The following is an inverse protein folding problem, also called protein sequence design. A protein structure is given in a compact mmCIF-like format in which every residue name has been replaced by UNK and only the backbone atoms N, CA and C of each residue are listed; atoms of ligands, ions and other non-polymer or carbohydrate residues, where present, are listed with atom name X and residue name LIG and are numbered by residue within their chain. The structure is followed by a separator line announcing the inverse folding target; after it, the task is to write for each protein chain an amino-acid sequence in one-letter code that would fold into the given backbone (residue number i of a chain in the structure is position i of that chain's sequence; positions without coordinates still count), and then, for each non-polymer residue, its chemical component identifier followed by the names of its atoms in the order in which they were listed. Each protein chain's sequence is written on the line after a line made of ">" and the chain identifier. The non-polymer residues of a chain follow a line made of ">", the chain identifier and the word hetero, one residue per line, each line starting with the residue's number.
data_IF_283366821315
#
_entry.id   IF_283366821315
#
_cell.length_a   1.000
_cell.length_b   1.000
_cell.length_c   1.000
_cell.angle_alpha   90.00
_cell.angle_beta   90.00
_cell.angle_gamma   90.00
#
_symmetry.space_group_name_H-M   'P 1'
#
loop_
_entity.id
_entity.type
_entity.pdbx_description
1 polymer ?
#
# COMPACT_ATOMS: atom_id res chain seq x y z
N UNK A 1 -26.04 39.35 9.50
CA UNK A 1 -24.56 38.31 9.17
C UNK A 1 -25.46 37.15 8.74
N UNK A 2 -24.32 36.86 8.08
CA UNK A 2 -24.69 35.91 6.52
C UNK A 2 -24.45 34.76 7.10
N UNK A 3 -25.88 33.43 7.51
CA UNK A 3 -25.54 32.22 7.92
C UNK A 3 -24.10 31.75 7.17
N UNK A 4 -23.47 31.28 7.97
CA UNK A 4 -22.05 30.27 7.36
C UNK A 4 -22.76 29.13 6.69
N UNK A 5 -22.66 28.88 5.52
CA UNK A 5 -23.69 27.95 4.60
C UNK A 5 -22.75 26.29 4.97
N UNK A 6 -22.76 25.61 5.94
CA UNK A 6 -22.06 24.60 6.68
C UNK A 6 -21.79 24.13 4.68
N UNK A 7 -20.54 23.68 4.49
CA UNK A 7 -19.89 23.16 3.90
C UNK A 7 -20.74 21.86 3.19
N UNK A 8 -21.31 21.97 2.03
CA UNK A 8 -21.89 20.03 1.99
C UNK A 8 -20.69 19.27 2.10
N UNK A 9 -21.00 18.37 2.63
CA UNK A 9 -20.07 17.13 3.06
C UNK A 9 -20.34 15.81 1.88
N UNK A 10 -19.24 16.06 0.89
CA UNK A 10 -19.32 15.83 0.01
C UNK A 10 -19.07 13.91 -0.39
N UNK A 11 -18.67 13.88 1.25
CA UNK A 11 -18.72 12.34 1.36
C UNK A 11 -19.45 11.22 2.18
N UNK A 12 -20.47 10.20 2.01
CA UNK A 12 -21.35 9.81 2.68
C UNK A 12 -20.97 8.66 3.79
N UNK A 13 -21.49 8.85 5.17
CA UNK A 13 -20.94 7.98 6.25
C UNK A 13 -20.98 6.78 5.80
N UNK A 14 -20.09 5.64 6.47
CA UNK A 14 -19.62 4.63 5.88
C UNK A 14 -21.08 3.57 5.88
N UNK A 15 -22.08 3.72 7.00
CA UNK A 15 -23.71 3.15 7.24
C UNK A 15 -24.38 3.63 5.95
N UNK A 16 -24.02 4.52 4.97
CA UNK A 16 -25.28 5.48 4.19
C UNK A 16 -25.59 4.12 3.20
N UNK A 17 -26.62 3.72 2.50
CA UNK A 17 -27.44 3.14 1.92
C UNK A 17 -26.65 3.86 0.51
N UNK A 18 -26.44 2.87 -0.46
CA UNK A 18 -25.71 3.06 -1.86
C UNK A 18 -26.45 2.49 -2.62
N UNK A 19 -27.04 2.64 -3.96
CA UNK A 19 -27.34 1.51 -4.82
C UNK A 19 -25.79 1.63 -5.60
N UNK A 20 -25.46 0.15 -5.52
CA UNK A 20 -24.17 0.24 -6.45
C UNK A 20 -24.71 -1.41 -6.82
N UNK A 21 -24.64 -2.09 -8.13
CA UNK A 21 -24.70 -2.66 -9.02
C UNK A 21 -25.77 -3.58 -8.46
N UNK A 22 -26.74 -2.77 -9.07
CA UNK A 22 -28.19 -3.28 -8.77
C UNK A 22 -28.46 -4.02 -7.37
N UNK A 23 -28.26 -3.28 -6.60
CA UNK A 23 -28.72 -3.69 -4.79
C UNK A 23 -28.05 -2.68 -4.08
N UNK A 24 -28.80 -1.64 -2.71
CA UNK A 24 -28.52 -1.29 -1.93
C UNK A 24 -27.61 -1.69 -1.03
N UNK A 25 -26.25 -1.25 -1.03
CA UNK A 25 -25.16 -1.44 0.24
C UNK A 25 -24.54 -0.18 0.56
N UNK A 26 -24.24 -0.77 2.04
CA UNK A 26 -23.20 0.20 2.66
C UNK A 26 -22.43 0.58 1.67
N UNK A 27 -22.17 2.22 2.19
CA UNK A 27 -21.08 2.85 1.57
C UNK A 27 -19.66 2.87 1.85
N UNK A 28 -19.49 1.73 3.09
CA UNK A 28 -18.13 1.00 3.40
C UNK A 28 -18.32 -0.24 2.78
N UNK A 29 -18.94 -0.18 1.65
CA UNK A 29 -18.73 -1.74 0.75
C UNK A 29 -18.62 -1.47 -0.77
N UNK A 30 -18.58 -0.25 -0.91
CA UNK A 30 -18.38 -0.05 -2.14
C UNK A 30 -17.05 0.42 -2.74
N UNK A 31 -16.75 -0.06 -3.30
CA UNK A 31 -15.11 -0.49 -3.70
C UNK A 31 -15.25 1.03 -4.71
N UNK A 32 -14.59 1.89 -4.58
CA UNK A 32 -14.24 3.34 -5.64
C UNK A 32 -13.92 2.49 -6.78
N UNK A 33 -14.62 3.17 -8.15
CA UNK A 33 -14.16 3.00 -9.20
C UNK A 33 -12.69 3.54 -9.21
N UNK A 34 -12.09 4.16 -9.01
CA UNK A 34 -10.68 4.50 -9.53
C UNK A 34 -10.13 4.19 -7.99
N UNK A 35 -9.21 3.55 -7.72
CA UNK A 35 -8.30 3.20 -7.02
C UNK A 35 -7.06 4.60 -6.95
N UNK A 36 -6.88 4.91 -6.02
CA UNK A 36 -6.34 6.39 -5.68
C UNK A 36 -4.69 6.19 -6.11
N UNK A 37 -4.06 6.51 -7.20
CA UNK A 37 -2.78 6.34 -7.74
C UNK A 37 -1.78 6.08 -6.17
N UNK A 38 -1.82 6.62 -5.17
CA UNK A 38 -1.39 6.03 -4.05
C UNK A 38 -1.62 4.30 -3.74
N UNK A 39 -2.60 4.13 -3.49
CA UNK A 39 -2.72 2.73 -3.51
C UNK A 39 -2.27 1.48 -4.43
N UNK A 40 -2.33 2.21 -6.09
CA UNK A 40 -1.40 1.92 -6.58
C UNK A 40 -0.22 1.25 -6.70
N UNK A 41 0.45 2.59 -5.81
CA UNK A 41 1.87 3.04 -5.67
C UNK A 41 2.52 2.24 -4.47
N UNK A 42 1.37 1.76 -3.39
CA UNK A 42 1.78 1.12 -2.21
C UNK A 42 2.10 -0.37 -2.83
N UNK A 43 0.71 -0.91 -3.81
CA UNK A 43 0.85 -2.18 -4.27
C UNK A 43 2.09 -2.46 -4.47
N UNK A 44 2.49 -1.60 -5.65
CA UNK A 44 3.89 -1.96 -6.32
C UNK A 44 5.17 -1.70 -5.79
N UNK A 45 4.94 -1.06 -4.64
CA UNK A 45 6.32 -0.80 -3.68
C UNK A 45 6.37 -2.09 -3.13
N UNK A 46 5.41 -2.68 -2.75
CA UNK A 46 5.61 -4.05 -1.70
C UNK A 46 5.77 -4.61 -2.65
N UNK A 47 5.31 -5.11 -3.45
CA UNK A 47 5.96 -6.02 -5.01
C UNK A 47 7.30 -6.04 -5.51
N UNK A 48 7.41 -4.92 -5.57
CA UNK A 48 9.06 -4.73 -5.76
C UNK A 48 10.22 -4.88 -5.02
N UNK A 49 9.83 -4.47 -3.46
CA UNK A 49 10.27 -4.93 -2.19
C UNK A 49 10.35 -6.44 -2.01
N UNK A 50 9.44 -7.01 -2.28
CA UNK A 50 9.23 -8.32 -1.71
C UNK A 50 10.36 -9.32 -3.00
N UNK A 51 10.17 -8.39 -3.89
CA UNK A 51 11.10 -9.44 -5.06
C UNK A 51 12.59 -8.74 -5.10
N UNK A 52 12.87 -7.70 -4.30
CA UNK A 52 14.27 -7.51 -3.72
C UNK A 52 15.08 -8.23 -3.28
N UNK A 53 13.99 -8.09 -2.02
CA UNK A 53 14.09 -9.01 -0.98
C UNK A 53 14.71 -10.56 -1.45
N UNK A 54 14.13 -11.37 -1.88
CA UNK A 54 13.97 -12.10 -2.67
C UNK A 54 15.08 -12.90 -3.88
N UNK A 55 15.72 -12.01 -4.14
CA UNK A 55 16.71 -11.78 -4.45
C UNK A 55 17.62 -11.49 -4.10
N UNK A 56 18.01 -10.87 -3.07
CA UNK A 56 19.34 -10.52 -2.26
C UNK A 56 19.81 -11.91 -1.92
N UNK A 57 21.28 -11.37 -1.80
CA UNK A 57 21.83 -12.80 -1.19
C UNK A 57 21.24 -13.38 0.43
N UNK A 58 22.11 -11.95 0.54
CA UNK A 58 21.38 -11.85 1.88
C UNK A 58 19.85 -11.81 2.70
N UNK A 59 18.56 -12.27 2.15
CA UNK A 59 17.16 -11.82 1.94
C UNK A 59 16.64 -11.03 2.99
N UNK A 60 17.54 -9.68 2.63
CA UNK A 60 17.23 -8.26 2.95
C UNK A 60 17.59 -7.33 2.38
N UNK A 61 16.82 -6.23 3.20
CA UNK A 61 16.49 -4.80 2.27
C UNK A 61 17.63 -3.63 3.20
N UNK A 62 17.59 -2.89 2.85
CA UNK A 62 18.50 -1.01 3.68
C UNK A 62 17.06 -0.55 3.76
N UNK A 63 17.14 0.31 4.74
CA UNK A 63 16.32 1.76 4.43
C UNK A 63 16.76 2.53 3.67
N UNK A 64 17.97 2.60 3.06
CA UNK A 64 18.62 3.28 1.49
C UNK A 64 18.02 2.91 0.59
N UNK A 65 17.95 1.52 0.25
CA UNK A 65 17.36 1.10 -0.60
C UNK A 65 15.71 0.91 -1.07
N UNK A 66 15.25 0.81 0.65
CA UNK A 66 13.71 1.44 0.38
C UNK A 66 13.20 2.47 0.04
N UNK A 67 14.26 3.57 0.20
CA UNK A 67 13.66 4.72 -0.07
C UNK A 67 13.93 5.01 -1.99
N UNK A 68 14.97 4.34 -2.32
CA UNK A 68 15.54 4.73 -3.81
C UNK A 68 13.98 3.69 -4.48
N UNK A 69 13.83 2.43 -3.84
CA UNK A 69 12.57 2.37 -4.92
C UNK A 69 11.17 2.76 -4.55
N UNK A 70 11.36 3.42 -3.58
CA UNK A 70 9.72 4.22 -3.30
C UNK A 70 9.49 5.58 -4.48
N UNK A 71 11.06 6.08 -4.72
CA UNK A 71 10.96 7.28 -5.03
C UNK A 71 10.53 6.86 -6.53
N UNK A 72 11.60 5.78 -6.98
CA UNK A 72 11.62 5.30 -8.48
C UNK A 72 9.59 4.69 -8.84
N UNK A 73 9.55 4.21 -7.90
CA UNK A 73 7.88 3.89 -8.10
C UNK A 73 6.86 5.16 -8.33
N UNK A 74 7.37 6.09 -7.38
CA UNK A 74 6.39 7.04 -7.26
C UNK A 74 6.50 8.13 -8.81
N UNK A 75 7.63 7.92 -9.23
CA UNK A 75 7.67 8.56 -10.64
C UNK A 75 7.29 7.99 -11.68
N UNK A 76 7.47 6.47 -11.52
CA UNK A 76 6.92 6.07 -13.13
C UNK A 76 5.24 5.93 -12.45
N UNK A 77 4.32 6.04 -11.48
CA UNK A 77 3.19 6.21 -11.32
C UNK A 77 2.72 7.68 -11.45
N UNK A 78 3.66 8.50 -11.67
CA UNK A 78 3.33 9.97 -11.66
C UNK A 78 2.80 10.56 -10.15
N UNK A 79 3.18 10.40 -9.21
CA UNK A 79 3.02 11.29 -7.94
C UNK A 79 3.78 12.40 -7.86
N UNK A 80 3.52 13.03 -7.49
CA UNK A 80 4.33 14.40 -7.47
C UNK A 80 5.30 14.50 -5.93
N UNK A 81 4.87 13.09 -4.97
CA UNK A 81 5.71 13.15 -3.72
C UNK A 81 5.94 11.55 -3.81
N UNK A 82 7.24 10.91 -2.69
CA UNK A 82 7.39 9.84 -2.50
C UNK A 82 6.40 9.43 -1.73
N UNK A 83 6.38 7.76 -1.99
CA UNK A 83 5.59 6.71 -1.10
C UNK A 83 5.98 6.51 -0.26
N UNK A 84 5.65 6.36 0.79
CA UNK A 84 6.45 6.61 2.07
C UNK A 84 6.50 4.89 2.62
N UNK A 85 7.51 3.62 2.60
CA UNK A 85 7.79 3.06 3.07
C UNK A 85 7.00 2.20 4.43
N UNK A 86 6.74 3.01 5.32
CA UNK A 86 6.29 2.89 6.56
C UNK A 86 5.10 1.65 6.75
N UNK A 87 4.01 2.06 5.76
CA UNK A 87 3.03 1.24 5.08
C UNK A 87 3.61 -0.26 5.14
N UNK A 88 4.90 -0.43 4.64
CA UNK A 88 5.36 -2.06 4.66
C UNK A 88 5.34 -2.78 5.83
N UNK A 89 5.58 -1.90 7.25
CA UNK A 89 6.14 -2.09 8.40
C UNK A 89 4.52 -2.41 9.02
N UNK A 90 3.61 -1.35 8.68
CA UNK A 90 2.71 -1.31 9.37
C UNK A 90 1.46 -2.22 9.08
N UNK A 91 1.39 -3.23 7.98
CA UNK A 91 1.26 -3.98 6.97
C UNK A 91 1.48 -5.32 7.45
N UNK A 92 2.59 -5.27 8.43
CA UNK A 92 3.91 -6.70 8.49
C UNK A 92 4.25 -7.23 7.78
N UNK A 93 4.55 -6.76 6.55
CA UNK A 93 5.38 -6.83 5.40
C UNK A 93 6.98 -7.13 5.31
N UNK A 94 7.24 -6.66 6.36
CA UNK A 94 8.45 -6.37 6.23
C UNK A 94 9.01 -5.98 8.13
N UNK A 95 9.89 -6.48 8.39
CA UNK A 95 10.16 -6.82 10.15
C UNK A 95 11.67 -6.48 10.10
N UNK A 96 12.59 -5.57 11.28
CA UNK A 96 13.62 -5.52 11.67
C UNK A 96 13.90 -5.87 12.78
N UNK A 97 14.51 -7.34 12.91
CA UNK A 97 15.49 -8.14 13.89
C UNK A 97 16.43 -6.92 14.69
N UNK A 98 15.98 -7.31 15.73
CA UNK A 98 16.80 -6.41 17.04
C UNK A 98 18.66 -6.83 16.53
N UNK A 99 19.11 -5.10 16.60
CA UNK A 99 20.78 -4.90 16.37
C UNK A 99 20.68 -4.97 14.87
N UNK A 100 19.92 -5.40 14.12
CA UNK A 100 20.19 -5.15 12.55
C UNK A 100 19.57 -4.08 12.14
N UNK A 101 20.03 -3.21 10.93
CA UNK A 101 19.30 -1.91 10.06
C UNK A 101 19.14 -2.28 9.12
N UNK A 102 18.92 -3.73 8.59
CA UNK A 102 18.16 -3.96 7.54
C UNK A 102 16.97 -4.77 7.55
N UNK A 103 16.35 -4.76 6.88
CA UNK A 103 14.67 -5.26 6.83
C UNK A 103 14.40 -6.45 6.00
N UNK A 104 13.62 -7.37 6.73
CA UNK A 104 13.66 -8.77 6.29
C UNK A 104 12.05 -9.11 6.04
N UNK A 105 11.39 -9.90 5.30
CA UNK A 105 10.28 -10.57 4.97
C UNK A 105 10.02 -11.33 6.28
N UNK A 106 8.29 -10.96 6.35
CA UNK A 106 7.49 -12.13 7.59
C UNK A 106 6.93 -12.82 6.44
N UNK A 107 6.48 -13.34 7.90
CA UNK A 107 5.27 -14.65 7.18
C UNK A 107 3.79 -13.60 6.22
N UNK A 108 3.66 -12.61 6.72
CA UNK A 108 2.62 -11.68 6.25
C UNK A 108 2.79 -11.43 4.75
N UNK A 109 4.02 -11.66 4.32
CA UNK A 109 4.50 -11.16 2.77
C UNK A 109 4.22 -12.58 1.95
N UNK A 110 4.17 -13.63 2.37
CA UNK A 110 4.02 -15.02 1.53
C UNK A 110 2.69 -14.89 1.79
N UNK A 111 1.78 -14.50 2.41
CA UNK A 111 0.34 -14.66 2.86
C UNK A 111 -0.59 -13.39 1.32
N UNK A 112 0.01 -11.99 1.44
CA UNK A 112 -0.01 -11.38 0.71
C UNK A 112 -0.01 -11.29 -1.02
N UNK A 113 1.73 -12.11 -0.94
CA UNK A 113 1.98 -12.23 -2.00
C UNK A 113 2.73 -13.74 -2.40
N UNK A 114 2.09 -14.54 -2.40
CA UNK A 114 2.04 -16.30 -2.57
C UNK A 114 2.84 -16.16 -4.12
N UNK A 115 2.19 -15.71 -5.04
CA UNK A 115 2.79 -15.65 -6.49
C UNK A 115 4.03 -15.17 -6.40
N UNK A 116 4.86 -14.48 -5.43
CA UNK A 116 6.16 -14.12 -5.60
C UNK A 116 7.43 -15.12 -5.18
N UNK A 117 6.94 -16.00 -4.19
CA UNK A 117 7.64 -17.24 -4.04
C UNK A 117 7.55 -18.70 -4.70
N UNK A 118 6.48 -18.99 -5.20
CA UNK A 118 6.23 -19.88 -6.02
C UNK A 118 7.27 -20.56 -6.94
N UNK A 119 8.01 -19.38 -7.66
CA UNK A 119 9.10 -19.82 -9.03
C UNK A 119 10.39 -19.27 -8.44
N UNK A 120 10.79 -19.75 -7.24
CA UNK A 120 11.96 -20.02 -6.50
C UNK A 120 12.13 -21.85 -6.48
N UNK A 121 11.52 -22.73 -6.75
CA UNK A 121 11.71 -24.00 -6.64
C UNK A 121 11.97 -24.56 -8.01
#
# INVERSE_FOLDING_TARGET
>A
MPKRVKRRIAFLPPDALVYYRGRWIPASEVTPKRRRKIDIAREELARRVVKEIIRSPDSCITRDRLLELSEEVARRIGLKRRVGYRFLITEGIIGRIRGSTAYYLTERAKELFPELFEKTS
#
